data_IF_180146390020
#
_entry.id   IF_180146390020
#
_cell.length_a   1.000
_cell.length_b   1.000
_cell.length_c   1.000
_cell.angle_alpha   90.00
_cell.angle_beta   90.00
_cell.angle_gamma   90.00
#
_symmetry.space_group_name_H-M   'P 1'
#
loop_
_entity.id
_entity.type
_entity.pdbx_description
1 polymer ?
#
# COMPACT_ATOMS: atom_id res chain seq x y z
N UNK A 1 38.32 -23.28 -10.81
CA UNK A 1 37.36 -22.72 -11.91
C UNK A 1 35.97 -23.12 -11.68
N UNK A 2 35.15 -21.69 -11.02
CA UNK A 2 34.53 -20.39 -11.63
C UNK A 2 33.39 -21.41 -12.56
N UNK A 3 32.06 -21.22 -11.23
CA UNK A 3 30.65 -21.54 -12.28
C UNK A 3 30.17 -19.42 -11.63
N UNK A 4 30.11 -18.97 -12.64
CA UNK A 4 29.78 -17.63 -12.60
C UNK A 4 28.99 -17.12 -11.75
N UNK A 5 28.73 -16.33 -10.97
CA UNK A 5 27.07 -15.55 -10.52
C UNK A 5 27.14 -15.01 -12.34
N UNK A 6 26.39 -15.54 -13.32
CA UNK A 6 25.70 -14.66 -13.96
C UNK A 6 24.73 -13.79 -13.32
N UNK A 7 24.76 -12.68 -12.96
CA UNK A 7 24.43 -11.39 -12.59
C UNK A 7 23.77 -10.71 -13.91
N UNK A 8 22.54 -11.04 -14.81
CA UNK A 8 21.96 -10.35 -15.96
C UNK A 8 21.89 -9.16 -15.50
N UNK A 9 22.60 -8.31 -16.25
CA UNK A 9 22.16 -6.41 -15.95
C UNK A 9 20.37 -6.62 -15.98
N UNK A 10 20.16 -6.26 -14.61
CA UNK A 10 18.49 -6.32 -14.56
C UNK A 10 17.86 -4.70 -15.32
N UNK A 11 17.38 -4.99 -16.23
CA UNK A 11 16.57 -3.84 -17.16
C UNK A 11 15.46 -3.24 -15.97
N UNK A 12 16.58 -2.06 -15.76
CA UNK A 12 15.14 -0.97 -14.96
C UNK A 12 14.29 -1.21 -15.70
N UNK A 13 13.01 -1.41 -14.40
CA UNK A 13 11.32 -0.99 -15.03
C UNK A 13 11.29 -0.06 -15.02
N UNK A 14 11.35 0.87 -14.19
CA UNK A 14 10.94 2.06 -13.87
C UNK A 14 10.77 3.37 -15.04
N UNK A 15 9.85 3.77 -15.63
CA UNK A 15 10.02 5.06 -16.40
C UNK A 15 11.02 5.94 -15.67
N UNK A 16 11.46 6.81 -16.85
CA UNK A 16 12.10 7.62 -16.22
C UNK A 16 11.93 9.12 -17.55
N UNK A 17 10.64 9.70 -17.91
CA UNK A 17 10.21 10.37 -18.72
C UNK A 17 10.90 11.61 -17.65
N UNK A 18 11.05 12.64 -18.74
CA UNK A 18 11.45 14.31 -18.45
C UNK A 18 9.58 15.25 -17.96
N UNK A 19 9.37 16.02 -17.55
CA UNK A 19 8.79 17.14 -17.39
C UNK A 19 8.02 16.91 -18.71
N UNK A 20 8.75 17.30 -19.60
CA UNK A 20 8.23 17.74 -20.67
C UNK A 20 8.00 16.57 -21.69
N UNK A 21 8.49 14.94 -21.33
CA UNK A 21 8.12 13.91 -21.99
C UNK A 21 6.33 13.62 -21.41
N UNK A 22 6.22 14.00 -20.14
CA UNK A 22 5.37 13.85 -19.64
C UNK A 22 4.13 14.64 -19.79
N UNK A 23 4.47 16.09 -19.70
CA UNK A 23 3.81 16.92 -20.62
C UNK A 23 2.84 16.66 -21.55
N UNK A 24 3.65 16.55 -22.53
CA UNK A 24 3.38 15.95 -24.07
C UNK A 24 2.71 14.53 -24.48
N UNK A 25 2.92 14.03 -23.54
CA UNK A 25 1.89 12.83 -22.95
C UNK A 25 0.76 13.01 -22.73
N UNK A 26 0.44 13.98 -21.93
CA UNK A 26 -1.08 14.25 -21.07
C UNK A 26 -1.65 15.00 -22.39
N UNK A 27 -0.95 15.99 -23.06
CA UNK A 27 -1.47 16.35 -24.45
C UNK A 27 -1.76 15.83 -25.47
N UNK A 28 -1.25 14.45 -26.20
CA UNK A 28 -0.90 13.36 -26.70
C UNK A 28 -2.04 12.77 -26.19
N UNK A 29 -1.94 11.66 -25.42
CA UNK A 29 -3.54 10.66 -24.61
C UNK A 29 -4.56 11.34 -24.25
N UNK A 30 -4.60 12.00 -23.33
CA UNK A 30 -5.43 13.02 -22.82
C UNK A 30 -6.10 14.17 -23.42
N UNK A 31 -5.43 14.64 -24.51
CA UNK A 31 -5.96 16.01 -24.60
C UNK A 31 -6.13 17.62 -24.00
N UNK A 32 -5.46 17.70 -23.08
CA UNK A 32 -5.32 18.26 -21.37
C UNK A 32 -4.20 18.97 -22.25
N UNK A 33 -4.41 20.50 -22.43
CA UNK A 33 -3.07 21.60 -22.41
C UNK A 33 -2.52 21.84 -20.46
N UNK A 34 -0.72 21.38 -20.33
CA UNK A 34 -0.37 21.50 -19.26
C UNK A 34 -0.22 22.64 -19.09
N UNK A 35 -0.37 23.25 -17.43
CA UNK A 35 -0.29 24.81 -17.12
C UNK A 35 1.22 24.40 -16.43
N UNK A 36 1.44 23.16 -15.37
CA UNK A 36 2.36 22.99 -15.02
C UNK A 36 2.18 21.38 -14.39
N UNK A 37 3.42 20.77 -14.21
CA UNK A 37 4.03 19.28 -14.29
C UNK A 37 4.90 19.43 -13.04
N UNK A 38 5.06 18.61 -12.32
CA UNK A 38 5.97 18.11 -11.12
C UNK A 38 5.99 16.59 -10.98
N UNK A 39 7.20 16.20 -10.41
CA UNK A 39 7.05 14.61 -10.70
C UNK A 39 6.73 14.26 -8.95
N UNK A 40 5.79 12.94 -8.74
CA UNK A 40 5.73 12.92 -7.63
C UNK A 40 6.74 11.49 -6.99
N UNK A 41 6.87 11.71 -5.58
CA UNK A 41 7.86 10.11 -4.94
C UNK A 41 6.91 8.64 -5.47
N UNK A 42 7.52 8.34 -6.12
CA UNK A 42 6.89 6.68 -6.43
C UNK A 42 8.35 5.13 -6.29
N UNK A 43 8.18 4.21 -5.90
CA UNK A 43 8.39 3.02 -5.68
C UNK A 43 9.14 2.64 -7.61
N UNK A 44 8.22 1.86 -7.60
CA UNK A 44 8.55 1.31 -9.14
C UNK A 44 8.25 2.20 -10.28
N UNK A 45 6.51 2.74 -10.38
CA UNK A 45 6.43 3.54 -11.38
C UNK A 45 6.64 4.82 -11.43
N UNK A 46 6.22 5.85 -12.13
CA UNK A 46 6.29 7.15 -12.46
C UNK A 46 5.29 8.06 -12.43
N UNK A 47 5.08 8.58 -11.05
CA UNK A 47 4.24 9.43 -10.98
C UNK A 47 4.07 11.04 -11.03
N UNK A 48 3.32 11.74 -11.81
CA UNK A 48 3.58 13.37 -12.04
C UNK A 48 2.01 14.13 -11.43
N UNK A 49 2.34 14.74 -10.68
CA UNK A 49 0.72 16.11 -10.32
C UNK A 49 1.20 16.97 -11.58
N UNK A 50 -0.41 16.93 -12.19
CA UNK A 50 -0.66 17.76 -13.35
C UNK A 50 -1.76 18.95 -13.29
N UNK A 51 -1.64 19.97 -13.07
CA UNK A 51 -2.53 21.21 -13.41
C UNK A 51 -2.98 21.56 -14.71
N UNK A 52 -4.05 21.57 -15.53
CA UNK A 52 -4.59 21.82 -16.72
C UNK A 52 -4.89 23.48 -17.01
N UNK A 53 -4.27 23.75 -17.81
CA UNK A 53 -4.91 25.16 -18.39
C UNK A 53 -6.65 25.90 -18.73
N UNK A 54 -7.66 24.34 -18.13
CA UNK A 54 -8.70 24.67 -18.11
C UNK A 54 -9.36 25.94 -17.41
N UNK A 55 -10.61 26.52 -17.76
CA UNK A 55 -11.16 26.88 -16.93
C UNK A 55 -11.40 25.87 -15.96
N UNK A 56 -11.30 26.69 -14.21
CA UNK A 56 -11.51 25.86 -12.87
C UNK A 56 -10.25 24.64 -12.74
N UNK A 57 -9.56 25.24 -13.80
CA UNK A 57 -7.80 24.61 -13.78
C UNK A 57 -7.74 23.21 -12.62
N UNK A 58 -8.21 22.27 -13.28
CA UNK A 58 -8.06 20.70 -12.18
C UNK A 58 -6.89 20.44 -12.11
N UNK A 59 -6.80 19.59 -11.11
CA UNK A 59 -5.72 19.28 -10.81
C UNK A 59 -5.81 17.32 -11.22
N UNK A 60 -4.61 16.33 -11.58
CA UNK A 60 -4.14 15.44 -11.96
C UNK A 60 -2.98 14.56 -11.10
N UNK A 61 -3.13 13.36 -11.51
CA UNK A 61 -1.67 12.57 -10.85
C UNK A 61 -2.04 11.68 -12.56
N UNK A 62 -0.92 12.04 -13.00
CA UNK A 62 -0.22 11.44 -14.56
C UNK A 62 0.50 10.07 -13.56
N UNK A 63 -0.19 8.95 -13.86
CA UNK A 63 1.10 7.93 -13.22
C UNK A 63 1.19 6.47 -14.56
N UNK A 64 2.61 6.43 -14.33
CA UNK A 64 2.88 5.32 -15.99
C UNK A 64 3.81 4.40 -14.69
N UNK A 65 2.96 3.38 -14.72
CA UNK A 65 3.37 2.20 -14.27
C UNK A 65 4.57 1.73 -15.13
N UNK A 66 5.38 0.75 -14.43
CA UNK A 66 6.57 0.09 -14.89
C UNK A 66 6.19 -0.74 -15.98
N UNK A 67 7.59 -1.22 -16.76
CA UNK A 67 7.28 -2.00 -18.01
C UNK A 67 7.01 -3.27 -17.49
N UNK A 68 7.16 -3.78 -16.49
CA UNK A 68 6.90 -5.36 -16.03
C UNK A 68 5.50 -5.39 -15.51
N UNK A 69 5.11 -4.40 -14.85
CA UNK A 69 3.47 -4.90 -14.10
C UNK A 69 2.40 -4.22 -15.82
N UNK A 70 3.39 -3.53 -16.46
CA UNK A 70 2.49 -2.64 -18.28
C UNK A 70 2.24 -4.41 -18.89
N UNK A 71 2.57 -5.15 -18.70
CA UNK A 71 2.52 -6.53 -19.19
C UNK A 71 0.94 -6.98 -18.62
N UNK A 72 0.68 -6.90 -18.04
CA UNK A 72 -0.76 -7.18 -17.33
C UNK A 72 -1.64 -6.36 -17.69
N UNK A 73 -2.51 -6.30 -18.59
CA UNK A 73 -3.36 -4.87 -18.64
C UNK A 73 -4.74 -5.47 -18.02
N UNK A 74 -4.66 -6.43 -17.91
CA UNK A 74 -6.35 -6.60 -16.78
C UNK A 74 -6.03 -6.78 -15.20
N UNK A 75 -4.81 -6.65 -15.04
CA UNK A 75 -4.34 -6.24 -13.48
C UNK A 75 -4.86 -4.51 -13.05
N UNK A 76 -4.13 -4.14 -14.01
CA UNK A 76 -4.41 -2.91 -14.17
C UNK A 76 -5.35 -2.19 -14.00
N UNK A 77 -6.29 -3.04 -15.56
CA UNK A 77 -7.84 -2.58 -15.27
C UNK A 77 -8.61 -2.76 -13.92
N UNK A 78 -8.18 -4.30 -13.36
CA UNK A 78 -8.98 -4.97 -12.01
C UNK A 78 -8.86 -3.24 -11.25
N UNK A 79 -7.74 -2.81 -10.99
CA UNK A 79 -6.94 -2.45 -10.14
C UNK A 79 -7.88 -1.09 -10.29
N UNK A 80 -8.29 -0.04 -11.70
CA UNK A 80 -8.34 1.25 -11.78
C UNK A 80 -9.97 1.20 -12.28
N UNK A 81 -10.76 -0.24 -12.54
CA UNK A 81 -12.08 -0.79 -12.17
C UNK A 81 -12.50 -0.35 -10.58
N UNK A 82 -11.26 -1.21 -9.92
CA UNK A 82 -11.76 -1.30 -8.26
C UNK A 82 -12.01 0.57 -8.19
N UNK A 83 -10.73 1.19 -8.10
CA UNK A 83 -11.12 2.32 -7.72
C UNK A 83 -12.66 3.23 -7.90
N UNK A 84 -12.50 2.87 -8.80
CA UNK A 84 -13.59 3.77 -9.86
C UNK A 84 -15.23 3.31 -9.39
N UNK A 85 -15.22 2.03 -9.03
CA UNK A 85 -16.12 1.19 -8.25
C UNK A 85 -16.52 2.27 -6.53
N UNK A 86 -15.38 1.80 -6.10
CA UNK A 86 -15.16 2.77 -4.58
C UNK A 86 -15.90 4.17 -4.48
N UNK A 87 -15.26 4.66 -5.38
CA UNK A 87 -15.45 6.16 -5.61
C UNK A 87 -17.05 6.18 -5.66
N UNK A 88 -17.75 5.71 -6.42
CA UNK A 88 -19.19 5.14 -6.52
C UNK A 88 -19.86 4.74 -5.30
N UNK A 89 -19.39 3.83 -4.66
CA UNK A 89 -19.84 3.79 -3.24
C UNK A 89 -19.46 4.60 -2.47
N UNK A 90 -18.70 5.98 -2.78
CA UNK A 90 -18.60 6.75 -1.72
C UNK A 90 -17.29 6.74 -1.01
N UNK A 91 -16.38 6.03 -1.07
CA UNK A 91 -14.80 6.40 -0.35
C UNK A 91 -14.16 7.77 -1.59
N UNK A 92 -13.70 7.97 -0.78
CA UNK A 92 -12.40 9.27 -1.17
C UNK A 92 -11.33 8.42 -2.02
N UNK A 93 -11.75 8.05 -3.07
CA UNK A 93 -10.63 7.31 -4.30
C UNK A 93 -10.90 8.00 -5.78
N UNK A 94 -9.41 8.38 -6.24
CA UNK A 94 -9.62 8.64 -7.10
C UNK A 94 -9.82 8.02 -8.93
N UNK A 95 -10.60 8.87 -9.64
CA UNK A 95 -11.33 8.63 -10.55
C UNK A 95 -10.20 8.65 -11.60
N UNK A 96 -10.87 7.50 -13.08
CA UNK A 96 -9.58 8.02 -14.38
C UNK A 96 -10.53 9.20 -15.41
N UNK A 97 -9.51 10.04 -15.61
CA UNK A 97 -9.56 11.18 -16.83
C UNK A 97 -9.61 10.06 -18.22
N UNK A 98 -10.86 10.32 -19.25
CA UNK A 98 -10.41 9.10 -20.23
C UNK A 98 -9.62 9.77 -21.74
N UNK A 99 -9.32 8.59 -21.89
CA UNK A 99 -7.91 9.41 -23.38
C UNK A 99 -8.72 9.84 -24.37
N UNK A 100 -8.59 10.54 -25.24
CA UNK A 100 -9.77 10.58 -26.45
C UNK A 100 -9.58 10.15 -27.28
N UNK A 101 -9.89 8.59 -27.06
CA UNK A 101 -10.45 7.95 -27.60
C UNK A 101 -11.45 6.91 -26.78
N UNK A 102 -11.36 7.82 -25.17
CA UNK A 102 -12.37 7.26 -24.49
C UNK A 102 -12.50 6.08 -23.28
N UNK A 103 -11.36 5.54 -23.65
CA UNK A 103 -10.46 4.47 -22.67
C UNK A 103 -9.95 4.88 -21.20
N UNK A 104 -10.04 4.01 -20.40
CA UNK A 104 -9.65 4.75 -18.98
C UNK A 104 -7.98 4.58 -18.68
N UNK A 105 -7.09 3.87 -19.23
CA UNK A 105 -6.05 3.78 -19.88
C UNK A 105 -5.07 3.84 -21.08
N UNK A 106 -4.23 3.95 -21.45
CA UNK A 106 -3.19 3.81 -22.51
C UNK A 106 -1.88 3.33 -22.71
N UNK A 107 -1.87 2.00 -23.63
CA UNK A 107 -0.33 1.55 -23.43
C UNK A 107 0.40 2.22 -24.77
N UNK A 108 1.53 2.73 -24.20
CA UNK A 108 2.48 3.89 -24.42
C UNK A 108 3.84 3.18 -24.56
N UNK A 109 4.77 3.73 -25.55
CA UNK A 109 5.96 3.44 -25.81
C UNK A 109 6.83 4.14 -25.50
N UNK A 110 7.50 4.00 -24.40
CA UNK A 110 8.79 5.11 -23.44
C UNK A 110 9.57 5.61 -24.76
N UNK A 111 10.09 5.19 -25.62
CA UNK A 111 10.63 5.97 -26.63
C UNK A 111 10.07 5.16 -28.15
N UNK A 112 10.64 6.06 -29.27
CA UNK A 112 10.39 5.95 -30.79
C UNK A 112 11.03 4.82 -31.18
N UNK A 113 11.84 3.74 -30.37
CA UNK A 113 12.96 2.72 -31.26
C UNK A 113 12.02 1.93 -31.20
N UNK A 114 12.35 0.83 -32.00
CA UNK A 114 12.25 -0.62 -32.18
C UNK A 114 12.74 -1.62 -30.74
N UNK A 115 12.14 -2.02 -29.75
CA UNK A 115 11.98 -2.46 -28.32
C UNK A 115 12.28 -1.94 -27.29
N UNK A 116 11.69 -0.63 -27.51
CA UNK A 116 11.57 -0.08 -26.73
C UNK A 116 10.09 -0.01 -25.50
N UNK A 117 10.39 -0.10 -24.57
CA UNK A 117 9.64 -0.72 -23.32
C UNK A 117 8.03 0.44 -23.37
N UNK A 118 7.15 -0.72 -23.18
CA UNK A 118 5.71 -0.38 -23.52
C UNK A 118 5.40 0.05 -21.58
N UNK A 119 4.92 1.14 -21.73
CA UNK A 119 4.33 1.87 -20.35
C UNK A 119 2.97 1.88 -19.75
N UNK A 120 2.13 1.18 -19.43
CA UNK A 120 0.53 1.87 -18.99
C UNK A 120 0.30 2.58 -18.35
N UNK A 121 -0.27 3.87 -18.92
CA UNK A 121 -0.49 5.24 -18.82
C UNK A 121 -1.88 5.25 -18.18
N UNK A 122 -2.01 5.71 -16.84
CA UNK A 122 -3.44 6.67 -16.25
C UNK A 122 -3.34 8.08 -16.02
N UNK A 123 -4.49 8.76 -16.42
CA UNK A 123 -4.67 10.00 -16.09
C UNK A 123 -5.78 9.77 -14.57
N UNK A 124 -5.66 9.93 -13.45
CA UNK A 124 -5.85 10.23 -12.52
C UNK A 124 -6.76 11.61 -11.84
N UNK A 125 -8.03 11.54 -10.94
CA UNK A 125 -8.07 13.22 -10.51
C UNK A 125 -7.23 12.98 -9.25
N UNK A 126 -7.04 14.21 -8.73
CA UNK A 126 -6.23 14.46 -7.57
C UNK A 126 -6.70 14.63 -6.73
N UNK A 127 -6.55 14.13 -5.66
CA UNK A 127 -7.14 14.11 -4.21
C UNK A 127 -6.40 14.80 -3.62
N UNK A 128 -6.64 16.20 -3.05
CA UNK A 128 -6.24 16.88 -1.92
C UNK A 128 -6.53 16.14 -0.05
N UNK A 129 -5.36 16.68 0.46
CA UNK A 129 -5.22 16.18 1.97
C UNK A 129 -3.79 15.96 2.46
N UNK A 130 -3.56 15.52 3.49
CA UNK A 130 -2.35 15.71 4.17
C UNK A 130 -2.07 13.90 4.26
N UNK A 131 -1.16 13.61 3.66
CA UNK A 131 -0.77 11.96 4.30
C UNK A 131 -0.56 11.61 6.25
N UNK A 132 -0.97 11.04 6.60
CA UNK A 132 -1.39 10.24 7.70
C UNK A 132 0.30 10.52 8.47
N UNK A 133 1.11 10.14 7.68
CA UNK A 133 2.98 9.86 7.90
C UNK A 133 3.49 11.30 7.98
N UNK A 134 2.10 12.44 8.00
CA UNK A 134 2.84 13.73 7.97
C UNK A 134 2.09 14.72 9.33
N UNK A 135 0.94 13.82 9.85
CA UNK A 135 0.13 14.31 11.59
C UNK A 135 0.85 13.57 12.78
N UNK A 136 0.45 14.29 13.41
CA UNK A 136 0.59 13.74 14.90
C UNK A 136 -0.84 12.68 14.92
N UNK A 137 -0.99 11.68 14.91
CA UNK A 137 -2.12 10.59 14.90
C UNK A 137 -2.87 10.16 16.47
N UNK A 138 -3.87 10.71 16.56
CA UNK A 138 -4.74 10.15 17.33
C UNK A 138 -6.33 9.11 17.62
N UNK A 139 -6.02 8.56 18.82
CA UNK A 139 -6.76 7.59 18.80
C UNK A 139 -8.41 7.43 18.02
N UNK A 140 -8.70 8.59 17.75
CA UNK A 140 -9.48 8.93 16.71
C UNK A 140 -9.67 8.52 15.52
N UNK A 141 -8.50 8.94 14.64
CA UNK A 141 -8.19 8.78 12.98
C UNK A 141 -7.78 7.09 13.51
N UNK A 142 -7.27 6.99 13.86
CA UNK A 142 -6.56 5.48 13.97
C UNK A 142 -7.91 4.49 13.88
N UNK A 143 -8.76 4.58 14.47
CA UNK A 143 -10.17 4.00 14.83
C UNK A 143 -10.81 4.21 13.17
N UNK A 144 -10.88 5.62 12.78
CA UNK A 144 -11.44 5.77 11.60
C UNK A 144 -10.42 4.90 10.85
N UNK A 145 -9.34 4.96 10.55
CA UNK A 145 -8.55 4.06 9.54
C UNK A 145 -8.79 2.59 9.48
N UNK A 146 -8.70 2.12 10.77
CA UNK A 146 -9.37 0.20 11.05
C UNK A 146 -10.83 0.45 10.45
N UNK A 147 -12.11 1.44 10.17
CA UNK A 147 -13.36 0.81 10.06
C UNK A 147 -13.28 1.21 8.73
N UNK A 148 -12.26 2.24 7.95
CA UNK A 148 -11.92 2.59 6.31
C UNK A 148 -11.88 1.05 5.62
N UNK A 149 -10.44 0.19 6.35
CA UNK A 149 -10.16 -0.47 5.45
C UNK A 149 -11.24 -1.80 5.74
N UNK A 150 -11.57 -2.08 6.96
CA UNK A 150 -12.84 -3.29 6.79
C UNK A 150 -14.18 -2.80 6.11
N UNK A 151 -14.08 -2.04 5.71
CA UNK A 151 -15.55 -1.05 4.88
C UNK A 151 -15.22 -1.38 3.32
N UNK A 152 -13.90 -0.68 3.25
CA UNK A 152 -13.56 -0.95 1.58
C UNK A 152 -13.75 -3.05 1.60
N UNK A 153 -12.42 -3.46 2.63
CA UNK A 153 -12.32 -5.19 1.83
C UNK A 153 -13.98 -5.94 2.15
N UNK A 154 -14.65 -5.31 2.62
CA UNK A 154 -16.49 -5.49 3.10
C UNK A 154 -17.01 -5.33 1.09
N UNK A 155 -17.03 -4.23 1.02
CA UNK A 155 -17.61 -3.38 0.23
C UNK A 155 -17.11 -4.20 -1.43
N UNK A 156 -15.83 -4.21 -1.51
CA UNK A 156 -15.29 -4.94 -3.18
C UNK A 156 -15.58 -6.53 -2.66
N UNK A 157 -15.37 -7.46 -1.69
CA UNK A 157 -15.56 -8.56 -1.32
C UNK A 157 -17.19 -8.82 -1.96
N UNK A 158 -18.15 -8.25 -1.43
CA UNK A 158 -19.45 -8.07 -1.72
C UNK A 158 -20.31 -8.03 -3.11
N UNK A 159 -19.72 -6.86 -3.56
CA UNK A 159 -20.08 -6.22 -4.82
C UNK A 159 -19.47 -5.98 -6.01
N UNK A 160 -18.12 -5.37 -5.44
CA UNK A 160 -17.30 -5.33 -6.81
C UNK A 160 -17.27 -6.48 -7.67
N UNK A 161 -18.07 -6.41 -9.25
CA UNK A 161 -17.88 -7.56 -10.16
C UNK A 161 -17.19 -7.05 -11.29
N UNK A 162 -16.23 -7.44 -11.67
CA UNK A 162 -15.48 -7.50 -13.09
C UNK A 162 -15.41 -8.21 -13.80
N UNK A 163 -15.09 -8.58 -15.41
CA UNK A 163 -14.22 -9.54 -15.87
C UNK A 163 -12.85 -9.36 -15.19
N UNK A 164 -12.21 -8.83 -15.48
CA UNK A 164 -10.96 -8.85 -14.76
C UNK A 164 -10.15 -9.16 -13.70
N UNK A 165 -11.22 -9.43 -12.82
CA UNK A 165 -10.96 -9.01 -11.42
C UNK A 165 -9.99 -10.53 -10.67
N UNK A 166 -10.52 -11.41 -11.41
CA UNK A 166 -9.58 -12.57 -11.33
C UNK A 166 -8.10 -12.64 -11.82
N UNK A 167 -7.42 -11.35 -12.19
CA UNK A 167 -5.63 -10.72 -12.33
C UNK A 167 -5.60 -10.87 -10.97
N UNK A 168 -6.62 -10.30 -10.30
CA UNK A 168 -6.08 -10.11 -8.55
C UNK A 168 -5.22 -11.55 -8.18
N UNK A 169 -5.44 -12.52 -8.39
CA UNK A 169 -4.80 -13.71 -7.98
C UNK A 169 -3.38 -13.85 -8.65
N UNK A 170 -3.03 -12.87 -7.42
CA UNK A 170 -1.43 -12.65 -7.55
C UNK A 170 -0.02 -13.94 -7.10
N UNK A 171 0.15 -14.88 -7.36
CA UNK A 171 0.17 -16.41 -6.54
C UNK A 171 1.70 -15.79 -5.85
N UNK A 172 2.63 -15.18 -6.80
CA UNK A 172 4.21 -15.02 -5.89
C UNK A 172 4.51 -13.56 -5.80
N UNK A 173 3.23 -12.71 -5.68
CA UNK A 173 3.26 -11.14 -5.53
C UNK A 173 3.86 -10.86 -4.22
N UNK A 174 5.21 -10.15 -3.85
CA UNK A 174 5.85 -10.15 -3.05
C UNK A 174 4.92 -9.30 -1.94
N UNK A 175 3.90 -8.56 -2.07
CA UNK A 175 3.37 -7.63 -1.15
C UNK A 175 2.55 -8.58 -0.98
N UNK A 176 1.98 -9.32 -1.47
CA UNK A 176 0.64 -10.11 -0.63
C UNK A 176 1.11 -10.70 0.70
N UNK A 177 0.72 -10.88 1.53
CA UNK A 177 0.66 -11.61 3.23
C UNK A 177 1.03 -12.86 3.03
N UNK A 178 0.38 -13.54 2.60
CA UNK A 178 1.00 -14.50 2.18
C UNK A 178 2.05 -15.12 1.92
N UNK A 179 2.77 -14.45 1.20
CA UNK A 179 3.95 -14.29 0.58
C UNK A 179 5.21 -14.08 1.47
N UNK A 180 5.52 -13.72 3.04
CA UNK A 180 6.17 -13.86 4.07
C UNK A 180 7.43 -14.83 3.74
N UNK A 181 6.94 -15.60 3.43
CA UNK A 181 8.34 -16.51 3.35
C UNK A 181 8.66 -16.48 2.25
N UNK A 182 8.62 -16.16 1.25
CA UNK A 182 9.41 -15.32 -0.22
C UNK A 182 10.62 -14.62 0.04
N UNK A 183 10.42 -14.01 0.90
CA UNK A 183 11.56 -13.01 1.93
C UNK A 183 12.94 -13.87 1.39
N UNK A 184 13.07 -15.36 2.13
CA UNK A 184 13.87 -16.20 2.31
C UNK A 184 14.91 -15.84 1.17
N UNK A 185 14.28 -15.56 -0.34
CA UNK A 185 15.06 -14.92 -1.50
C UNK A 185 16.06 -13.46 -1.19
N UNK A 186 15.49 -12.58 -0.46
CA UNK A 186 15.84 -11.23 -0.37
C UNK A 186 16.51 -11.14 1.21
N UNK A 187 16.91 -11.70 2.26
CA UNK A 187 17.28 -11.35 3.20
C UNK A 187 18.65 -11.34 3.17
N UNK A 188 19.74 -11.85 1.84
CA UNK A 188 20.90 -11.53 1.67
C UNK A 188 20.76 -9.97 1.31
N UNK A 189 19.92 -9.00 0.95
CA UNK A 189 20.47 -7.79 1.36
C UNK A 189 20.81 -7.01 2.75
N UNK A 190 20.21 -7.79 3.96
CA UNK A 190 20.54 -7.12 5.02
C UNK A 190 22.08 -7.64 5.64
N UNK A 191 22.96 -8.05 4.90
CA UNK A 191 24.00 -8.62 5.15
C UNK A 191 23.89 -9.71 6.57
N UNK A 192 25.03 -9.68 7.59
CA UNK A 192 25.37 -10.55 8.66
C UNK A 192 25.37 -9.70 10.07
N UNK A 193 23.68 -9.71 10.21
CA UNK A 193 23.69 -8.66 11.76
C UNK A 193 22.35 -9.09 12.56
N UNK A 194 21.99 -8.97 13.46
CA UNK A 194 20.58 -9.15 13.90
C UNK A 194 19.41 -8.79 13.69
N UNK A 195 19.56 -7.87 12.91
CA UNK A 195 18.33 -7.54 12.00
C UNK A 195 17.96 -8.80 11.34
N UNK A 196 18.86 -9.56 10.60
CA UNK A 196 18.81 -10.49 9.90
C UNK A 196 18.07 -11.92 10.37
N UNK A 197 19.06 -11.99 11.52
CA UNK A 197 18.37 -13.57 12.37
C UNK A 197 16.86 -13.06 13.13
N UNK A 198 16.71 -11.77 13.55
CA UNK A 198 15.25 -11.43 13.82
C UNK A 198 14.32 -11.48 12.79
N UNK A 199 14.69 -11.28 11.26
CA UNK A 199 13.79 -11.68 10.25
C UNK A 199 13.39 -13.10 10.03
N UNK A 200 14.93 -14.15 9.62
CA UNK A 200 14.78 -15.48 9.52
C UNK A 200 13.77 -15.80 10.52
N UNK A 201 13.59 -15.52 11.85
CA UNK A 201 13.13 -16.49 13.30
C UNK A 201 11.47 -15.78 12.95
N UNK A 202 11.44 -14.52 12.13
CA UNK A 202 9.57 -13.90 11.80
C UNK A 202 9.51 -15.45 10.91
N UNK A 203 9.99 -15.38 9.77
CA UNK A 203 9.77 -15.94 8.54
C UNK A 203 9.51 -17.28 9.55
N UNK A 204 10.43 -17.99 9.56
CA UNK A 204 9.89 -19.70 10.18
C UNK A 204 8.91 -19.29 11.06
N UNK A 205 8.55 -18.46 12.15
CA UNK A 205 7.05 -18.58 12.68
C UNK A 205 6.05 -18.64 11.97
N UNK A 206 6.46 -17.41 10.77
CA UNK A 206 4.97 -17.40 9.45
C UNK A 206 5.14 -18.82 9.25
N UNK A 207 5.90 -19.44 8.53
CA UNK A 207 5.34 -20.65 7.97
C UNK A 207 5.10 -21.59 8.52
N UNK A 208 5.73 -21.80 9.89
CA UNK A 208 4.72 -22.71 11.12
C UNK A 208 3.72 -22.77 11.85
N UNK A 209 2.98 -21.43 12.06
CA UNK A 209 1.82 -20.90 12.80
C UNK A 209 1.08 -20.34 11.96
N UNK A 210 1.47 -19.27 10.64
CA UNK A 210 0.40 -18.46 9.85
C UNK A 210 -0.25 -19.66 8.50
N UNK A 211 0.87 -19.67 7.69
CA UNK A 211 0.89 -20.78 6.85
C UNK A 211 -0.33 -21.69 6.57
N UNK A 212 -0.20 -23.00 7.42
CA UNK A 212 -1.35 -23.73 7.66
C UNK A 212 -2.66 -23.39 7.95
N UNK A 213 -2.65 -22.33 8.75
CA UNK A 213 -3.92 -21.76 8.90
C UNK A 213 -4.62 -20.89 8.08
N UNK A 214 -4.18 -20.94 6.63
CA UNK A 214 -4.72 -19.44 5.58
C UNK A 214 -6.36 -20.28 5.41
N UNK A 215 -6.60 -21.14 4.96
CA UNK A 215 -7.64 -21.74 4.94
C UNK A 215 -9.00 -21.69 5.94
N UNK A 216 -8.36 -21.76 6.91
CA UNK A 216 -9.08 -21.00 7.99
C UNK A 216 -9.69 -19.38 8.21
N UNK A 217 -9.11 -18.54 7.34
CA UNK A 217 -9.66 -17.47 7.70
C UNK A 217 -10.07 -16.81 6.47
N UNK A 218 -10.67 -16.02 6.55
CA UNK A 218 -11.58 -15.56 5.66
C UNK A 218 -11.47 -14.97 4.46
N UNK A 219 -11.45 -14.78 3.19
CA UNK A 219 -10.98 -14.96 1.71
C UNK A 219 -11.50 -12.79 1.65
N UNK A 220 -11.18 -11.95 1.13
CA UNK A 220 -11.78 -10.84 0.52
C UNK A 220 -10.27 -10.52 -0.52
N UNK A 221 -10.95 -9.57 -1.43
CA UNK A 221 -10.19 -8.21 -2.03
C UNK A 221 -9.40 -7.49 -1.30
N UNK A 222 -7.89 -7.26 -1.01
CA UNK A 222 -7.06 -6.86 0.08
C UNK A 222 -6.76 -5.48 -1.04
N UNK A 223 -6.52 -3.80 -0.47
CA UNK A 223 -5.88 -2.94 -0.99
C UNK A 223 -4.55 -3.10 -0.89
N UNK A 224 -4.21 -3.80 0.02
CA UNK A 224 -2.67 -4.61 0.24
C UNK A 224 -1.07 -3.53 0.23
N UNK A 225 -1.90 -2.37 0.47
CA UNK A 225 -0.79 -1.19 1.12
C UNK A 225 -1.39 0.14 1.82
N UNK A 226 -2.56 -0.16 2.20
CA UNK A 226 -3.38 1.16 3.01
C UNK A 226 -2.47 1.80 4.03
N UNK A 227 -1.03 1.94 3.75
CA UNK A 227 0.32 2.68 4.80
C UNK A 227 -0.21 4.32 4.73
N UNK A 228 0.54 4.83 5.35
CA UNK A 228 0.99 6.01 6.39
C UNK A 228 0.99 7.51 5.38
N UNK A 229 1.77 7.11 4.31
CA UNK A 229 1.74 7.33 2.77
C UNK A 229 0.39 7.81 2.03
N UNK A 230 0.25 6.69 2.11
CA UNK A 230 -1.59 6.63 1.28
C UNK A 230 -2.64 7.01 1.56
N UNK A 231 -3.20 7.00 2.84
CA UNK A 231 -3.68 7.11 3.23
C UNK A 231 -4.04 8.62 3.67
N UNK A 232 -4.75 9.57 3.17
CA UNK A 232 -4.89 10.96 2.86
C UNK A 232 -5.91 11.43 4.25
N UNK A 233 -5.75 12.74 4.58
CA UNK A 233 -6.89 13.29 5.91
C UNK A 233 -6.59 15.16 5.27
N UNK A 234 -7.99 15.43 6.20
CA UNK A 234 -7.87 16.61 6.24
C UNK A 234 -8.40 16.90 7.39
N UNK A 235 -7.76 17.98 8.11
CA UNK A 235 -8.37 18.52 9.11
C UNK A 235 -9.94 19.31 9.43
N UNK A 236 -10.96 18.86 10.04
CA UNK A 236 -12.09 18.96 9.96
C UNK A 236 -12.01 20.08 11.46
N UNK A 237 -11.42 19.93 12.14
CA UNK A 237 -11.60 21.43 13.52
C UNK A 237 -10.65 22.71 13.35
N UNK A 238 -11.35 23.42 13.76
CA UNK A 238 -10.79 24.67 14.17
C UNK A 238 -9.37 24.48 14.94
N UNK A 239 -9.79 24.10 16.27
CA UNK A 239 -8.68 23.71 16.93
C UNK A 239 -7.50 23.02 16.78
N UNK A 240 -6.40 23.86 17.04
CA UNK A 240 -5.32 23.24 16.77
C UNK A 240 -4.67 22.28 17.69
N UNK A 241 -5.18 22.02 19.25
CA UNK A 241 -5.24 21.88 20.38
C UNK A 241 -5.98 20.06 20.33
N UNK A 242 -6.37 19.99 19.74
CA UNK A 242 -7.01 18.46 19.60
C UNK A 242 -7.90 18.51 18.17
N UNK A 243 -6.58 18.04 16.89
CA UNK A 243 -7.12 18.16 15.92
C UNK A 243 -8.11 16.74 15.41
N UNK A 244 -9.14 16.87 14.75
CA UNK A 244 -10.16 16.39 14.23
C UNK A 244 -9.91 16.07 12.84
N UNK A 245 -9.45 14.88 12.72
CA UNK A 245 -9.16 14.21 11.30
C UNK A 245 -10.21 13.60 10.14
N UNK A 246 -10.50 13.65 8.60
CA UNK A 246 -11.35 12.50 8.66
C UNK A 246 -10.58 12.36 7.09
N UNK A 247 -10.64 10.88 6.94
CA UNK A 247 -9.91 10.68 5.37
C UNK A 247 -10.92 11.38 4.45
N UNK A 248 -9.57 11.75 3.72
CA UNK A 248 -10.38 12.51 2.72
C UNK A 248 -9.54 11.73 1.25
N UNK A 249 -8.38 10.99 1.28
CA UNK A 249 -8.13 10.60 0.17
C UNK A 249 -7.48 8.96 0.40
N UNK A 250 -8.12 7.55 -0.45
CA UNK A 250 -7.12 6.49 -0.65
C UNK A 250 -6.10 6.40 -2.14
N UNK A 251 -5.44 6.05 -1.71
CA UNK A 251 -4.09 6.45 -3.19
C UNK A 251 -3.66 4.65 -2.95
N UNK A 252 -3.37 4.96 -4.45
CA UNK A 252 -2.16 3.69 -4.72
C UNK A 252 -3.10 2.12 -4.52
N UNK A 253 -3.86 1.90 -5.86
CA UNK A 253 -4.13 0.28 -5.56
C UNK A 253 -3.16 -0.62 -6.03
N UNK A 254 -1.75 -0.50 -6.63
CA UNK A 254 -1.26 -1.13 -7.68
C UNK A 254 -0.63 -2.49 -6.83
N UNK A 255 -0.96 -2.50 -5.02
CA UNK A 255 -1.08 -4.12 -4.41
C UNK A 255 -2.08 -4.64 -4.28
N UNK A 256 -3.05 -4.56 -4.79
CA UNK A 256 -4.42 -5.23 -4.86
C UNK A 256 -3.78 -6.32 -5.36
N UNK A 257 -4.90 -7.26 -4.35
CA UNK A 257 -4.43 -8.85 -4.57
C UNK A 257 -5.83 -9.59 -4.20
N UNK A 258 -6.21 -10.65 -3.92
CA UNK A 258 -7.16 -11.34 -3.78
C UNK A 258 -5.98 -11.68 -2.01
N UNK A 259 -6.28 -11.51 -0.80
CA UNK A 259 -5.79 -12.00 0.55
C UNK A 259 -7.15 -12.49 1.59
N UNK A 260 -7.06 -11.93 2.69
CA UNK A 260 -7.99 -12.14 3.89
C UNK A 260 -8.14 -11.10 4.44
N UNK A 261 -9.43 -10.59 5.23
CA UNK A 261 -9.61 -9.76 6.05
C UNK A 261 -8.79 -9.12 7.24
N UNK A 262 -8.15 -10.31 7.89
CA UNK A 262 -7.33 -10.03 8.78
C UNK A 262 -5.75 -9.31 7.81
N UNK A 263 -5.75 -9.34 6.61
CA UNK A 263 -4.32 -8.98 5.79
C UNK A 263 -4.10 -7.67 6.35
N UNK A 264 -5.50 -6.86 5.91
CA UNK A 264 -5.36 -5.28 5.57
C UNK A 264 -5.30 -4.71 6.81
N UNK A 265 -6.06 -5.37 7.90
CA UNK A 265 -6.02 -4.76 9.46
C UNK A 265 -4.42 -4.85 9.78
N UNK A 266 -3.35 -6.29 9.71
CA UNK A 266 -2.29 -6.55 9.78
C UNK A 266 -1.29 -5.18 9.15
N UNK A 267 -1.57 -5.17 8.21
CA UNK A 267 -0.92 -3.95 7.00
C UNK A 267 -1.10 -2.70 7.96
N UNK A 268 -2.53 -2.68 7.82
CA UNK A 268 -3.05 -1.03 8.35
C UNK A 268 -2.03 -0.85 9.90
N UNK A 269 -2.20 -1.67 10.84
CA UNK A 269 -1.89 -1.57 12.09
C UNK A 269 -0.50 -1.33 11.94
N UNK A 270 0.99 -2.21 11.33
CA UNK A 270 2.11 -1.88 11.23
C UNK A 270 2.30 -0.24 10.20
N UNK A 271 1.45 0.24 9.65
CA UNK A 271 2.47 1.45 9.08
C UNK A 271 2.21 2.42 9.85
N UNK A 272 0.92 2.37 10.82
CA UNK A 272 0.40 3.09 11.69
C UNK A 272 1.19 3.40 13.15
N UNK A 273 2.22 1.75 13.53
CA UNK A 273 3.24 1.87 14.02
C UNK A 273 3.97 2.78 13.94
N UNK A 274 4.20 2.76 12.65
CA UNK A 274 5.42 3.20 12.20
C UNK A 274 5.60 5.10 12.67
N UNK A 275 4.37 5.99 12.43
CA UNK A 275 4.35 6.82 12.62
C UNK A 275 4.21 7.36 14.28
N UNK A 276 3.72 6.28 15.16
CA UNK A 276 3.96 6.54 16.56
C UNK A 276 5.13 6.71 17.25
N UNK A 277 5.44 7.32 17.98
CA UNK A 277 6.12 7.55 19.38
C UNK A 277 5.94 5.90 20.78
N UNK A 278 4.97 6.09 20.52
CA UNK A 278 4.45 4.83 21.36
C UNK A 278 3.54 3.54 20.67
N UNK A 279 4.09 2.97 19.71
CA UNK A 279 3.95 2.27 18.29
C UNK A 279 2.88 0.79 19.29
N UNK A 280 3.19 0.28 20.05
CA UNK A 280 2.62 -0.83 20.94
C UNK A 280 1.15 -0.52 21.20
N UNK A 281 0.99 0.76 21.81
CA UNK A 281 -0.38 1.30 22.00
C UNK A 281 -1.62 1.40 20.57
N UNK A 282 -0.61 1.25 19.37
CA UNK A 282 -1.82 1.88 17.85
C UNK A 282 -2.56 0.39 17.92
N UNK A 283 -1.86 -0.69 17.79
CA UNK A 283 -2.90 -1.30 17.18
C UNK A 283 -4.33 -2.11 17.29
N UNK A 284 -4.24 -1.35 18.95
CA UNK A 284 -5.63 -1.23 19.49
C UNK A 284 -6.98 -1.01 19.09
N UNK A 285 -6.66 0.78 18.74
CA UNK A 285 -7.28 1.61 18.22
C UNK A 285 -7.73 1.07 16.75
N UNK A 286 -7.33 0.65 16.17
CA UNK A 286 -6.89 0.47 14.76
C UNK A 286 -7.74 -1.13 14.52
N UNK A 287 -7.19 -1.73 15.39
CA UNK A 287 -8.22 -3.18 15.35
C UNK A 287 -9.57 -2.68 16.00
N UNK A 288 -10.07 -1.82 16.76
CA UNK A 288 -11.13 -1.90 17.32
C UNK A 288 -12.14 -1.22 16.11
N UNK A 289 -11.72 -0.28 15.05
CA UNK A 289 -12.35 0.58 13.80
C UNK A 289 -12.62 -0.64 13.02
N UNK A 290 -11.60 -1.34 12.39
CA UNK A 290 -11.43 -2.72 11.79
C UNK A 290 -13.09 -3.87 12.66
N UNK A 291 -13.04 -4.20 13.37
CA UNK A 291 -13.73 -5.04 14.13
C UNK A 291 -15.22 -4.54 14.33
N UNK A 292 -15.80 -3.19 14.18
CA UNK A 292 -16.90 -2.68 14.11
C UNK A 292 -17.52 -2.95 12.95
N UNK A 293 -16.73 -3.37 11.96
CA UNK A 293 -17.57 -3.45 10.43
C UNK A 293 -17.27 -5.15 10.59
N UNK A 294 -15.86 -5.83 10.28
CA UNK A 294 -15.65 -7.07 10.19
C UNK A 294 -15.19 -7.25 11.15
N UNK A 295 -15.79 -7.88 12.39
CA UNK A 295 -15.26 -8.69 13.85
C UNK A 295 -14.60 -9.91 13.30
N UNK A 296 -13.00 -9.86 13.35
CA UNK A 296 -12.27 -11.38 13.43
C UNK A 296 -12.69 -12.62 14.04
N UNK A 297 -12.29 -13.55 13.37
CA UNK A 297 -12.55 -14.98 13.83
C UNK A 297 -11.46 -15.10 15.18
N UNK A 298 -10.99 -16.40 15.65
CA UNK A 298 -10.48 -16.64 16.70
C UNK A 298 -8.69 -16.77 16.24
N UNK A 299 -9.40 -17.37 14.86
CA UNK A 299 -7.62 -17.47 14.39
C UNK A 299 -7.36 -16.73 13.81
N UNK A 300 -8.07 -15.81 13.08
CA UNK A 300 -7.52 -14.68 12.63
C UNK A 300 -7.10 -13.72 13.58
N UNK A 301 -7.62 -13.53 14.17
CA UNK A 301 -7.49 -12.89 15.53
C UNK A 301 -5.69 -13.38 15.99
N UNK A 302 -5.77 -14.53 16.47
CA UNK A 302 -4.60 -14.74 17.06
C UNK A 302 -3.50 -15.51 16.20
N UNK A 303 -3.69 -14.97 15.40
CA UNK A 303 -2.50 -14.77 13.88
C UNK A 303 -1.97 -13.44 13.61
N UNK A 304 -2.53 -12.31 14.29
CA UNK A 304 -2.63 -10.86 14.13
C UNK A 304 -1.23 -10.80 14.51
N UNK A 305 -0.28 -11.02 15.39
CA UNK A 305 0.77 -10.49 15.89
C UNK A 305 1.75 -10.99 14.49
N UNK A 306 1.80 -11.78 14.69
CA UNK A 306 2.66 -12.63 13.52
C UNK A 306 2.61 -12.08 11.93
N UNK A 307 1.15 -11.47 11.80
CA UNK A 307 0.72 -11.16 10.55
C UNK A 307 1.64 -9.48 10.69
N UNK A 308 1.37 -8.79 11.69
CA UNK A 308 2.06 -7.35 11.88
C UNK A 308 3.31 -7.76 11.41
N UNK A 309 3.81 -8.94 12.34
CA UNK A 309 5.65 -8.53 12.62
C UNK A 309 6.33 -9.05 11.04
N UNK A 310 5.20 -10.07 9.82
CA UNK A 310 5.16 -10.38 8.72
C UNK A 310 5.64 -9.18 7.83
N UNK A 311 4.79 -8.41 8.16
CA UNK A 311 4.16 -7.11 6.79
C UNK A 311 5.67 -5.87 7.54
N UNK A 312 6.24 -6.03 8.78
CA UNK A 312 7.44 -5.27 9.26
C UNK A 312 8.65 -6.11 8.35
N UNK A 313 8.61 -7.42 8.12
CA UNK A 313 9.66 -7.89 7.65
C UNK A 313 9.67 -7.96 6.05
N UNK A 314 8.52 -8.04 5.26
CA UNK A 314 8.22 -7.69 3.74
C UNK A 314 8.92 -6.42 3.68
N UNK A 315 8.09 -5.15 4.45
CA UNK A 315 8.63 -3.90 4.19
C UNK A 315 10.20 -3.41 4.45
N UNK A 316 10.55 -4.06 5.35
CA UNK A 316 12.03 -3.70 5.81
C UNK A 316 13.01 -4.64 4.88
N UNK A 317 12.97 -6.08 4.50
CA UNK A 317 13.51 -6.56 3.84
C UNK A 317 13.91 -6.09 2.42
N UNK A 318 12.71 -5.71 1.80
CA UNK A 318 12.22 -5.46 0.23
C UNK A 318 12.92 -4.32 -0.34
N UNK A 319 12.43 -3.11 0.70
CA UNK A 319 13.76 -2.10 1.36
C UNK A 319 14.67 -2.35 0.82
N UNK A 320 15.28 -2.55 2.01
CA UNK A 320 16.82 -3.05 1.85
C UNK A 320 17.35 -4.18 0.41
N UNK A 321 16.40 -4.56 -0.01
CA UNK A 321 17.09 -5.15 -1.58
C UNK A 321 16.33 -4.60 -2.81
N UNK A 322 15.68 -3.57 -2.60
CA UNK A 322 15.18 -2.55 -3.59
C UNK A 322 16.44 -1.25 -3.50
N UNK A 323 16.74 -0.82 -2.27
CA UNK A 323 17.94 -0.08 -2.30
C UNK A 323 19.18 -0.60 -2.81
N UNK A 324 19.50 -2.02 -2.62
CA UNK A 324 20.88 -2.29 -3.72
C UNK A 324 20.73 -1.98 -5.09
N UNK A 325 19.67 -2.27 -5.55
CA UNK A 325 18.68 -1.68 -7.14
C UNK A 325 18.95 -0.77 -7.51
N UNK A 326 18.43 0.35 -6.73
CA UNK A 326 17.86 1.34 -6.95
C UNK A 326 18.96 2.31 -6.27
N UNK A 327 20.10 2.93 -5.94
CA UNK A 327 20.48 3.57 -4.92
C UNK A 327 20.56 4.87 -4.91
N UNK A 328 19.84 5.49 -5.93
CA UNK A 328 19.17 7.12 -6.09
C UNK A 328 17.96 6.89 -5.48
N UNK A 329 16.91 6.19 -5.45
CA UNK A 329 15.80 6.13 -4.70
C UNK A 329 16.22 5.79 -3.02
N UNK A 330 17.13 5.29 -3.07
CA UNK A 330 17.16 4.64 -1.46
C UNK A 330 16.22 5.73 -0.18
N UNK A 331 16.76 7.29 -0.26
CA UNK A 331 16.08 8.02 1.12
C UNK A 331 14.57 7.63 0.65
N UNK A 332 14.13 7.61 -0.26
CA UNK A 332 12.25 7.31 -0.43
C UNK A 332 12.00 5.54 0.29
N UNK A 333 13.01 4.74 -0.14
CA UNK A 333 12.65 3.39 -0.17
C UNK A 333 12.94 3.28 1.16
N UNK A 334 14.17 3.82 1.84
CA UNK A 334 14.19 3.74 3.76
C UNK A 334 13.52 4.20 4.62
N UNK A 335 12.44 4.92 4.02
CA UNK A 335 11.16 5.91 4.86
C UNK A 335 10.95 5.05 5.92
N UNK A 336 10.22 3.96 5.75
CA UNK A 336 9.65 2.79 7.16
C UNK A 336 11.06 2.50 7.67
N UNK A 337 11.89 2.28 7.29
CA UNK A 337 13.19 1.32 7.78
C UNK A 337 14.03 2.53 9.17
N UNK A 338 13.73 4.03 9.27
CA UNK A 338 13.85 4.62 9.86
C UNK A 338 13.37 4.80 11.54
N UNK A 339 12.20 3.91 11.90
CA UNK A 339 12.01 3.41 13.00
C UNK A 339 11.41 1.46 12.96
N UNK A 340 10.90 1.56 11.66
CA UNK A 340 10.66 0.02 11.39
C UNK A 340 11.57 -1.16 12.25
N UNK A 341 12.72 -0.79 12.16
CA UNK A 341 13.66 -2.27 13.18
C UNK A 341 13.22 -2.03 14.50
N UNK A 342 13.29 -0.67 15.05
CA UNK A 342 13.21 -0.35 16.35
C UNK A 342 11.57 -0.80 16.57
N UNK A 343 10.66 -0.81 15.77
CA UNK A 343 9.76 -1.17 16.28
C UNK A 343 9.12 -2.61 16.90
N UNK A 344 9.73 -3.15 15.06
CA UNK A 344 9.79 -4.69 15.01
C UNK A 344 10.47 -5.53 15.96
N UNK A 345 11.50 -5.12 16.88
CA UNK A 345 12.69 -5.28 17.39
C UNK A 345 11.50 -5.22 19.12
N UNK A 346 11.52 -3.92 19.33
CA UNK A 346 10.48 -3.67 20.94
C UNK A 346 9.42 -4.62 20.82
N UNK A 347 8.52 -4.91 19.53
CA UNK A 347 7.35 -6.09 19.44
C UNK A 347 7.70 -7.34 19.60
N UNK A 348 8.95 -7.89 19.43
CA UNK A 348 9.19 -9.30 19.61
C UNK A 348 9.77 -9.49 20.81
N UNK A 349 10.25 -8.36 21.18
CA UNK A 349 11.30 -8.37 22.99
C UNK A 349 10.21 -8.28 24.19
N UNK A 350 9.23 -7.72 23.84
CA UNK A 350 7.52 -7.80 24.52
C UNK A 350 7.15 -8.83 24.50
N UNK A 351 6.65 -9.28 23.22
CA UNK A 351 6.28 -10.94 23.12
C UNK A 351 4.72 -10.80 22.29
N UNK A 352 4.58 -11.91 21.76
CA UNK A 352 2.96 -11.97 21.55
C UNK A 352 1.73 -12.06 22.29
N UNK A 353 2.09 -12.62 23.11
CA UNK A 353 0.45 -11.92 24.60
C UNK A 353 0.82 -10.76 25.38
N UNK A 354 1.71 -10.45 25.50
CA UNK A 354 1.75 -9.30 26.09
C UNK A 354 1.50 -7.97 25.21
N UNK A 355 1.35 -7.97 23.19
CA UNK A 355 1.07 -6.99 23.18
C UNK A 355 -0.15 -7.43 22.39
N UNK A 356 -0.39 -8.53 22.12
CA UNK A 356 -2.33 -8.57 22.40
C UNK A 356 -3.32 -7.82 22.91
N UNK A 357 -2.44 -8.56 24.12
CA UNK A 357 -3.53 -8.01 25.56
C UNK A 357 -3.74 -6.75 25.30
N UNK A 358 -2.67 -6.35 24.72
CA UNK A 358 -2.83 -4.51 24.67
C UNK A 358 -3.49 -3.96 23.67
N UNK A 359 -3.33 -4.78 22.58
CA UNK A 359 -4.68 -4.30 21.33
C UNK A 359 -5.95 -4.96 21.62
N UNK A 360 -6.19 -6.19 22.48
CA UNK A 360 -7.16 -6.55 22.46
C UNK A 360 -8.12 -5.74 23.42
N UNK A 361 -7.73 -5.97 24.75
CA UNK A 361 -7.82 -5.23 25.67
C UNK A 361 -8.17 -3.23 25.43
N UNK A 362 -7.57 -2.46 24.43
CA UNK A 362 -8.19 -1.38 24.28
C UNK A 362 -8.94 -1.75 23.32
N UNK A 363 -9.35 -2.63 21.64
CA UNK A 363 -10.04 -3.02 20.88
C UNK A 363 -11.59 -2.93 22.14
N UNK A 364 -11.62 -3.94 23.25
CA UNK A 364 -12.84 -4.15 23.97
C UNK A 364 -13.42 -2.77 24.71
N UNK A 365 -12.28 -2.00 25.16
CA UNK A 365 -12.92 -0.97 25.47
C UNK A 365 -13.51 0.03 24.66
N UNK A 366 -13.33 -0.29 23.50
CA UNK A 366 -14.38 0.85 22.25
C UNK A 366 -16.05 -0.02 22.43
N UNK A 367 -15.71 -1.15 22.61
CA UNK A 367 -17.42 -1.95 22.22
C UNK A 367 -18.33 -1.78 23.78
N UNK A 368 -17.48 -1.42 24.85
CA UNK A 368 -17.98 -1.05 25.68
C UNK A 368 -18.53 0.12 26.29
N UNK A 369 -17.88 1.96 25.34
CA UNK A 369 -18.16 2.81 25.21
C UNK A 369 -19.48 3.04 24.34
N UNK A 370 -19.85 2.03 23.37
CA UNK A 370 -20.37 2.35 22.06
C UNK A 370 -22.06 1.44 22.53
N UNK A 371 -21.66 1.04 23.73
CA UNK A 371 -23.22 -0.09 24.63
C UNK A 371 -23.70 1.12 25.67
N UNK A 372 -22.98 1.70 26.10
CA UNK A 372 -23.28 2.84 27.13
C UNK A 372 -23.61 4.20 26.90
#
# INVERSE_FOLDING_TARGET
MSSGNDCQPQTLTKPALSDKEAAELVDRVFGLKVSWIRSLPSYGDQNFHVRVSAEGADEYVLKITNSEDSQEPDLIEAQTQAMMFLSAEGFPSATPYLTKDGNIMSLESGDARPGSKKYMVRLLTYLPGTPVAKIATNAQILYEIGKLAASMDKVLSEKFQHPSVKSLHRGNFIWNLANVPLLDQYIYALGQNKHRAMVEQVIEQFKGKVIPKLSSFRACINHGDLNDHNILVDSSSASLETPQYRVSGILDFSDMSYGYYVFEVAIAIMYMMIESPDPLSIGGHVLAGFESVVPLTAEERGALFLLVSGRFAQSLVIAAHTALLYPENTEYLTITAKTGWKHLMTMLEVGEEAVEKTWFETAQAYMHHALA
#
